data_IF_742491203465
#
_entry.id   IF_742491203465
#
_cell.length_a   1.000
_cell.length_b   1.000
_cell.length_c   1.000
_cell.angle_alpha   90.00
_cell.angle_beta   90.00
_cell.angle_gamma   90.00
#
_symmetry.space_group_name_H-M   'P 1'
#
loop_
_entity.id
_entity.type
_entity.pdbx_description
1 polymer ?
#
# COMPACT_ATOMS: atom_id res chain seq x y z
N UNK A 1 -0.90 7.58 19.54
CA UNK A 1 -0.50 7.20 18.10
C UNK A 1 -0.35 8.03 17.51
N UNK A 2 0.85 9.16 17.74
CA UNK A 2 1.00 10.07 16.86
C UNK A 2 2.16 10.01 15.51
N UNK A 3 3.10 8.99 15.85
CA UNK A 3 4.05 8.60 15.19
C UNK A 3 4.39 8.00 13.95
N UNK A 4 3.00 7.56 13.56
CA UNK A 4 3.17 6.62 12.09
C UNK A 4 2.52 7.77 10.94
N UNK A 5 2.02 8.73 11.20
CA UNK A 5 1.24 9.54 10.25
C UNK A 5 2.09 10.99 9.71
N UNK A 6 3.51 11.01 10.62
CA UNK A 6 4.49 12.14 9.91
C UNK A 6 5.36 11.43 9.15
N UNK A 7 5.68 9.98 9.26
CA UNK A 7 6.21 9.13 8.36
C UNK A 7 5.91 9.27 6.73
N UNK A 8 4.68 9.02 6.77
CA UNK A 8 4.08 8.92 5.60
C UNK A 8 4.52 10.16 4.25
N UNK A 9 3.28 11.28 5.55
CA UNK A 9 3.52 12.90 4.41
C UNK A 9 5.02 12.93 4.07
N UNK A 10 6.40 12.91 4.87
CA UNK A 10 7.87 13.33 4.30
C UNK A 10 7.75 12.49 3.09
N UNK A 11 7.41 11.17 2.81
CA UNK A 11 8.01 10.38 1.77
C UNK A 11 6.97 10.90 0.69
N UNK A 12 5.83 11.75 0.66
CA UNK A 12 4.94 12.27 -0.49
C UNK A 12 6.10 13.31 -1.06
N UNK A 13 6.62 14.01 0.03
CA UNK A 13 7.17 15.60 -0.09
C UNK A 13 8.26 15.35 -0.87
N UNK A 14 8.78 14.24 -0.70
CA UNK A 14 9.87 13.69 -1.75
C UNK A 14 9.58 13.35 -2.80
N UNK A 15 8.60 12.69 -3.12
CA UNK A 15 8.42 12.47 -4.25
C UNK A 15 7.75 13.57 -5.35
N UNK A 16 8.51 13.55 -6.36
CA UNK A 16 8.69 15.23 -7.28
C UNK A 16 7.26 15.70 -7.73
N UNK A 17 6.57 14.03 -7.82
CA UNK A 17 5.16 13.98 -8.84
C UNK A 17 4.41 14.39 -7.70
N UNK A 18 3.82 14.35 -6.49
CA UNK A 18 3.33 14.50 -5.21
C UNK A 18 2.86 16.20 -5.26
N UNK A 19 4.68 17.18 -5.28
CA UNK A 19 5.05 18.60 -5.91
C UNK A 19 4.37 19.02 -6.60
N UNK A 20 3.50 18.36 -7.69
CA UNK A 20 2.93 18.61 -9.28
C UNK A 20 1.28 18.20 -8.66
N UNK A 21 1.21 17.72 -8.15
CA UNK A 21 -0.21 16.87 -7.93
C UNK A 21 -0.93 18.26 -7.73
N UNK A 22 -2.20 18.53 -8.38
CA UNK A 22 -2.82 19.61 -8.60
C UNK A 22 -4.62 19.32 -7.68
N UNK A 23 -4.91 17.26 -7.96
CA UNK A 23 -5.83 16.75 -7.50
C UNK A 23 -5.74 15.87 -6.59
N UNK A 24 -6.48 15.88 -5.42
CA UNK A 24 -6.04 14.46 -4.55
C UNK A 24 -5.95 13.60 -4.89
N UNK A 25 -6.46 13.15 -6.13
CA UNK A 25 -6.88 11.86 -6.81
C UNK A 25 -5.09 11.96 -7.46
N UNK A 26 -4.55 12.96 -7.65
CA UNK A 26 -3.30 12.56 -8.13
C UNK A 26 -2.18 12.16 -7.22
N UNK A 27 -2.76 12.56 -5.74
CA UNK A 27 -1.73 12.29 -4.70
C UNK A 27 -2.04 10.19 -4.47
N UNK A 28 -2.85 9.97 -4.44
CA UNK A 28 -3.77 8.65 -4.54
C UNK A 28 -3.09 7.83 -5.16
N UNK A 29 -2.54 8.09 -6.48
CA UNK A 29 -2.02 7.30 -7.33
C UNK A 29 -0.85 7.11 -7.56
N UNK A 30 -0.21 8.45 -6.86
CA UNK A 30 1.07 8.64 -6.48
C UNK A 30 1.63 7.78 -5.71
N UNK A 31 0.44 7.68 -4.37
CA UNK A 31 0.92 7.26 -3.28
C UNK A 31 0.88 4.78 -3.67
N UNK A 32 -0.14 4.66 -4.75
CA UNK A 32 0.03 3.24 -5.11
C UNK A 32 1.03 3.07 -5.68
N UNK A 33 1.47 3.96 -6.88
CA UNK A 33 2.83 4.03 -7.55
C UNK A 33 3.71 3.56 -6.40
N UNK A 34 4.03 4.38 -5.73
CA UNK A 34 5.02 3.92 -4.22
C UNK A 34 4.26 2.64 -3.36
N UNK A 35 3.34 2.27 -3.14
CA UNK A 35 3.27 0.94 -2.59
C UNK A 35 3.51 -0.27 -4.02
N UNK A 36 3.52 -0.13 -5.03
CA UNK A 36 3.67 -0.87 -6.38
C UNK A 36 5.42 -0.80 -6.12
N UNK A 37 6.43 -0.22 -6.62
CA UNK A 37 7.71 -0.52 -6.40
C UNK A 37 8.02 -1.01 -5.16
N UNK A 38 7.49 -0.18 -3.74
CA UNK A 38 8.24 -1.09 -2.13
C UNK A 38 7.81 -2.33 -2.70
N UNK A 39 6.39 -3.05 -2.64
CA UNK A 39 5.97 -4.37 -2.79
C UNK A 39 7.00 -5.14 -4.13
N UNK A 40 7.42 -4.03 -4.72
CA UNK A 40 8.35 -5.04 -6.02
C UNK A 40 10.11 -5.48 -5.11
N UNK A 41 10.25 -4.08 -4.63
CA UNK A 41 11.74 -3.91 -3.67
C UNK A 41 11.63 -5.37 -2.93
N UNK A 42 10.64 -5.32 -2.02
CA UNK A 42 10.40 -6.57 -0.76
C UNK A 42 10.31 -8.09 -1.49
N UNK A 43 9.52 -7.73 -2.63
CA UNK A 43 9.48 -8.97 -3.44
C UNK A 43 10.66 -9.56 -4.27
N UNK A 44 11.38 -8.71 -4.73
CA UNK A 44 13.29 -8.56 -5.02
C UNK A 44 13.78 -9.53 -3.73
N UNK A 45 13.49 -8.95 -2.31
CA UNK A 45 14.65 -9.36 -1.50
C UNK A 45 13.76 -10.74 -1.25
N UNK A 46 12.75 -11.08 -0.81
CA UNK A 46 12.22 -12.11 -0.55
C UNK A 46 12.44 -13.17 -1.53
N UNK A 47 12.82 -13.09 -3.35
CA UNK A 47 13.47 -14.25 -4.05
C UNK A 47 14.66 -13.99 -3.40
N UNK A 48 15.55 -13.32 -3.21
CA UNK A 48 16.91 -13.08 -2.93
C UNK A 48 17.03 -14.07 -1.62
N UNK A 49 16.35 -14.12 -0.81
CA UNK A 49 16.55 -14.90 0.12
C UNK A 49 15.88 -16.32 -0.23
N UNK A 50 15.03 -16.69 -1.20
CA UNK A 50 15.04 -18.15 -1.40
C UNK A 50 15.98 -18.42 -2.45
N UNK A 51 16.86 -17.92 -2.96
CA UNK A 51 17.86 -18.17 -4.09
C UNK A 51 18.94 -19.34 -3.72
N UNK A 52 19.55 -20.10 -4.31
CA UNK A 52 20.69 -21.08 -3.64
C UNK A 52 21.71 -20.38 -3.20
N UNK A 53 21.87 -20.41 -1.68
CA UNK A 53 22.66 -19.90 -1.06
C UNK A 53 22.19 -18.68 0.17
N UNK A 54 20.65 -18.30 0.01
CA UNK A 54 20.00 -17.60 1.11
C UNK A 54 19.00 -18.41 2.32
N UNK A 55 18.37 -17.66 2.84
CA UNK A 55 18.08 -17.95 4.15
C UNK A 55 17.36 -19.30 3.91
N UNK A 56 16.59 -19.68 2.77
CA UNK A 56 15.74 -20.79 2.71
C UNK A 56 16.30 -22.29 2.73
N UNK A 57 17.61 -22.21 2.78
CA UNK A 57 18.95 -23.07 3.39
C UNK A 57 18.49 -23.51 4.38
N UNK A 58 18.66 -22.64 5.53
CA UNK A 58 18.30 -22.67 7.01
C UNK A 58 17.46 -23.77 7.82
N UNK A 59 15.86 -23.46 6.57
CA UNK A 59 15.06 -24.52 7.69
C UNK A 59 14.07 -24.63 6.87
N UNK A 60 12.97 -25.56 6.62
CA UNK A 60 12.09 -25.69 5.49
C UNK A 60 10.66 -24.55 6.32
N UNK A 61 10.37 -24.10 7.06
CA UNK A 61 9.37 -23.39 7.59
C UNK A 61 9.80 -22.03 7.22
N UNK A 62 11.14 -21.87 7.39
CA UNK A 62 11.56 -20.53 6.52
C UNK A 62 11.41 -20.34 5.17
N UNK A 63 11.53 -21.64 5.06
CA UNK A 63 11.63 -21.75 2.99
C UNK A 63 10.40 -21.12 2.77
N UNK A 64 9.01 -22.44 3.45
CA UNK A 64 7.68 -21.67 3.06
C UNK A 64 7.09 -20.33 3.66
N UNK A 65 7.94 -19.94 4.54
CA UNK A 65 7.28 -18.63 4.65
C UNK A 65 7.54 -17.87 3.68
N UNK A 66 8.80 -17.55 3.49
CA UNK A 66 9.55 -16.92 2.11
C UNK A 66 9.10 -16.91 0.79
N UNK A 67 7.98 -18.24 0.24
CA UNK A 67 7.25 -18.80 -0.73
C UNK A 67 6.15 -17.99 -0.59
N UNK A 68 5.47 -17.83 0.79
CA UNK A 68 3.94 -16.82 0.74
C UNK A 68 4.33 -16.19 0.80
N UNK A 69 5.31 -15.49 1.17
CA UNK A 69 5.80 -14.04 1.24
C UNK A 69 6.00 -13.59 -0.34
N UNK A 70 5.96 -14.79 -1.48
CA UNK A 70 6.52 -13.99 -2.64
C UNK A 70 5.30 -13.99 -3.19
N UNK A 71 4.10 -15.29 -3.05
CA UNK A 71 2.44 -14.81 -3.04
C UNK A 71 1.98 -14.00 -2.79
N UNK A 72 2.09 -13.26 -2.06
CA UNK A 72 1.46 -11.67 -1.51
C UNK A 72 2.05 -10.69 -2.21
N UNK A 73 3.34 -10.68 -2.11
CA UNK A 73 3.62 -9.97 -2.78
C UNK A 73 3.33 -9.87 -4.45
N UNK A 74 3.01 -10.98 -5.10
CA UNK A 74 2.08 -10.68 -6.37
C UNK A 74 0.80 -10.61 -6.69
N UNK A 75 0.07 -11.08 -5.14
CA UNK A 75 -1.02 -10.54 -5.14
C UNK A 75 -1.53 -9.64 -4.30
N UNK A 76 -0.13 -8.32 -4.20
CA UNK A 76 -0.39 -7.00 -3.83
C UNK A 76 0.26 -6.24 -5.10
N UNK A 77 0.75 -6.70 -5.89
CA UNK A 77 0.94 -5.92 -7.44
C UNK A 77 -0.12 -5.66 -8.17
N UNK A 78 -1.20 -7.50 -8.12
CA UNK A 78 -2.75 -7.18 -8.72
C UNK A 78 -3.75 -6.43 -8.07
N UNK A 79 -3.28 -6.10 -7.00
CA UNK A 79 -4.36 -5.87 -6.37
C UNK A 79 -3.99 -4.17 -6.46
N UNK A 80 -2.76 -3.22 -6.42
CA UNK A 80 -2.25 -2.40 -7.03
C UNK A 80 -2.85 -1.64 -8.11
N UNK A 81 -2.71 -2.52 -9.05
CA UNK A 81 -3.18 -2.65 -10.67
C UNK A 81 -4.66 -1.73 -10.29
N UNK A 82 -5.07 -2.99 -9.94
CA UNK A 82 -7.06 -2.65 -9.72
C UNK A 82 -7.08 -1.44 -9.58
N UNK A 83 -6.84 -1.47 -8.41
CA UNK A 83 -7.22 -0.02 -7.34
C UNK A 83 -6.88 1.34 -7.90
N UNK A 84 -5.86 1.22 -8.72
CA UNK A 84 -5.12 2.31 -9.61
C UNK A 84 -6.22 2.65 -10.57
N UNK A 85 -6.38 1.56 -11.14
CA UNK A 85 -7.36 1.48 -12.80
C UNK A 85 -8.86 2.67 -11.91
N UNK A 86 -9.26 2.24 -11.39
CA UNK A 86 -10.34 2.49 -9.98
C UNK A 86 -10.37 3.62 -9.82
N UNK A 87 -8.90 4.48 -9.10
CA UNK A 87 -8.74 4.99 -8.81
C UNK A 87 -8.40 6.55 -10.13
N UNK A 88 -7.81 6.21 -11.24
CA UNK A 88 -7.64 6.93 -12.47
C UNK A 88 -9.39 7.04 -13.02
N UNK A 89 -10.30 5.93 -12.78
CA UNK A 89 -11.62 6.50 -13.24
C UNK A 89 -12.51 7.62 -12.27
N UNK A 90 -11.61 8.39 -11.28
CA UNK A 90 -12.87 8.90 -10.52
C UNK A 90 -12.79 9.84 -11.00
N UNK A 91 -14.00 10.17 -10.93
CA UNK A 91 -14.22 11.97 -11.61
C UNK A 91 -15.82 12.54 -10.37
N UNK A 92 -14.83 13.36 -9.90
CA UNK A 92 -15.67 14.62 -8.82
C UNK A 92 -17.05 14.67 -9.48
N UNK A 93 -16.86 15.47 -11.10
CA UNK A 93 -18.11 15.88 -11.12
C UNK A 93 -19.43 15.11 -11.96
N UNK A 94 -19.12 13.88 -11.71
CA UNK A 94 -20.12 13.21 -12.09
C UNK A 94 -21.70 12.91 -11.01
N UNK A 95 -21.50 13.72 -10.08
CA UNK A 95 -23.08 13.95 -9.25
C UNK A 95 -24.22 14.28 -10.04
N UNK A 96 -24.43 12.99 -10.58
CA UNK A 96 -25.57 13.29 -11.62
C UNK A 96 -25.96 13.26 -12.54
N UNK A 97 -25.39 12.87 -13.76
CA UNK A 97 -25.44 12.00 -14.86
C UNK A 97 -24.94 10.30 -15.23
N UNK A 98 -26.28 9.75 -15.34
CA UNK A 98 -26.38 8.18 -15.47
C UNK A 98 -26.26 8.08 -17.04
N UNK A 99 -25.21 8.17 -17.82
CA UNK A 99 -24.76 8.22 -19.24
C UNK A 99 -23.77 7.19 -18.92
N UNK A 100 -23.29 5.64 -18.71
CA UNK A 100 -22.83 4.83 -20.13
C UNK A 100 -21.26 4.70 -18.78
N UNK A 101 -20.77 5.58 -17.97
CA UNK A 101 -19.70 5.29 -16.74
C UNK A 101 -19.68 4.29 -15.51
N UNK A 102 -19.24 3.68 -15.40
CA UNK A 102 -19.35 2.48 -14.23
C UNK A 102 -19.11 3.61 -13.05
N UNK A 103 -20.01 4.50 -12.36
CA UNK A 103 -20.10 5.60 -11.22
C UNK A 103 -20.08 4.18 -9.92
N UNK A 104 -18.34 4.44 -9.63
CA UNK A 104 -18.65 3.52 -8.31
C UNK A 104 -18.98 4.17 -7.10
N UNK A 105 -19.46 4.01 -6.19
CA UNK A 105 -19.37 4.04 -5.04
C UNK A 105 -18.83 5.21 -4.26
N UNK A 106 -18.39 6.07 -3.41
CA UNK A 106 -17.06 6.06 -2.46
C UNK A 106 -16.71 4.97 -1.58
N UNK A 107 -17.86 4.20 -0.79
CA UNK A 107 -17.01 2.78 -0.33
C UNK A 107 -16.19 2.16 -1.09
N UNK A 108 -16.38 1.75 -2.81
CA UNK A 108 -15.79 0.79 -3.34
C UNK A 108 -14.52 1.71 -3.72
N UNK A 109 -14.41 2.94 -3.23
CA UNK A 109 -12.65 3.39 -3.22
C UNK A 109 -12.18 3.32 -2.13
N UNK A 110 -12.69 3.18 -1.14
CA UNK A 110 -12.22 2.42 0.24
C UNK A 110 -12.12 0.98 0.54
N UNK A 111 -12.99 0.33 0.36
CA UNK A 111 -13.28 -0.90 0.39
C UNK A 111 -11.57 -1.59 -0.76
N UNK A 112 -11.13 -0.88 -2.02
CA UNK A 112 -10.32 -1.36 -2.70
C UNK A 112 -8.43 -0.58 -1.54
N UNK A 113 -9.18 0.36 -1.11
CA UNK A 113 -7.80 1.37 -0.18
C UNK A 113 -7.57 -0.13 0.93
N UNK A 114 -8.71 -0.51 1.37
CA UNK A 114 -7.92 -1.48 2.37
C UNK A 114 -7.81 -3.13 1.81
N UNK A 115 -8.45 -3.45 0.90
CA UNK A 115 -7.34 -4.73 0.04
C UNK A 115 -6.41 -4.39 0.13
N UNK A 116 -5.92 -3.54 -0.60
CA UNK A 116 -4.40 -3.16 -1.06
C UNK A 116 -3.85 -3.02 0.13
N UNK A 117 -4.33 -2.24 1.55
CA UNK A 117 -3.46 -2.27 2.63
C UNK A 117 -3.40 -4.09 3.28
N UNK A 118 -4.62 -5.13 3.44
CA UNK A 118 -4.11 -5.99 3.76
C UNK A 118 -3.48 -6.59 3.00
N UNK A 119 -3.26 -6.64 1.73
CA UNK A 119 -2.33 -7.31 0.91
C UNK A 119 -0.72 -7.18 0.79
N UNK A 120 -0.63 -5.41 1.36
CA UNK A 120 0.53 -4.96 1.79
C UNK A 120 1.00 -5.76 3.44
N UNK A 121 -0.01 -5.99 4.34
CA UNK A 121 0.37 -6.61 5.10
C UNK A 121 0.81 -8.47 5.42
N UNK A 122 0.11 -9.10 4.20
CA UNK A 122 0.25 -10.91 4.76
C UNK A 122 1.32 -11.32 4.69
N UNK A 123 2.47 -10.50 4.07
CA UNK A 123 4.01 -11.32 4.47
C UNK A 123 4.62 -10.35 5.91
N UNK A 124 3.96 -10.05 6.35
CA UNK A 124 4.38 -9.66 7.77
C UNK A 124 3.88 -10.46 8.46
N UNK A 125 2.47 -10.95 8.89
CA UNK A 125 1.53 -11.89 9.17
C UNK A 125 2.78 -13.12 9.21
N UNK A 126 3.32 -13.53 8.30
CA UNK A 126 4.38 -14.56 8.06
C UNK A 126 5.27 -14.52 8.32
N UNK A 127 5.88 -13.34 8.31
CA UNK A 127 7.60 -13.22 8.93
C UNK A 127 7.73 -12.79 11.04
N UNK A 128 6.16 -12.84 11.19
CA UNK A 128 6.55 -12.51 12.52
C UNK A 128 7.16 -13.14 13.68
N UNK A 129 7.18 -14.56 13.27
CA UNK A 129 7.06 -15.44 14.26
C UNK A 129 8.77 -15.89 13.65
N UNK A 130 9.35 -15.35 12.50
CA UNK A 130 10.30 -16.37 12.03
C UNK A 130 11.26 -15.10 11.99
N UNK A 131 12.19 -14.71 13.38
CA UNK A 131 13.24 -13.81 14.14
C UNK A 131 14.03 -13.74 13.26
N UNK A 132 14.90 -14.87 11.88
CA UNK A 132 15.72 -14.64 10.99
C UNK A 132 15.44 -14.00 10.07
N UNK A 133 14.09 -14.03 9.03
CA UNK A 133 13.15 -13.22 8.25
C UNK A 133 13.19 -12.05 8.85
N UNK A 134 12.43 -11.97 10.04
CA UNK A 134 12.28 -10.39 10.32
C UNK A 134 13.71 -9.55 10.29
N UNK A 135 14.94 -9.82 10.88
CA UNK A 135 16.24 -9.61 10.23
C UNK A 135 16.80 -9.13 9.17
N UNK A 136 16.07 -10.23 8.37
CA UNK A 136 16.46 -9.83 6.95
C UNK A 136 15.60 -8.66 5.97
N UNK A 137 14.21 -9.10 6.34
CA UNK A 137 12.69 -8.14 5.29
C UNK A 137 12.51 -7.52 5.97
N UNK A 138 12.20 -6.80 7.45
CA UNK A 138 11.49 -6.34 7.85
C UNK A 138 11.76 -4.90 7.49
N UNK A 139 12.96 -4.67 7.22
CA UNK A 139 12.81 -2.77 6.51
C UNK A 139 11.96 -2.87 5.24
N UNK A 140 11.76 -3.82 4.65
CA UNK A 140 11.20 -3.97 3.06
C UNK A 140 9.82 -4.00 3.58
N UNK A 141 9.34 -4.82 4.43
CA UNK A 141 7.91 -5.33 5.22
C UNK A 141 7.21 -4.28 5.52
N UNK A 142 7.80 -3.27 6.39
CA UNK A 142 7.53 -2.11 6.85
C UNK A 142 6.85 -0.88 6.21
N UNK A 143 8.13 -0.66 4.98
CA UNK A 143 8.43 -0.22 4.10
C UNK A 143 6.60 -0.41 3.42
N UNK A 144 6.54 -1.46 2.82
CA UNK A 144 5.30 -1.60 1.99
C UNK A 144 3.49 -1.60 2.86
N UNK A 145 3.98 -1.29 4.04
CA UNK A 145 3.16 -1.06 4.91
C UNK A 145 3.24 0.19 4.95
N UNK A 146 3.77 1.03 5.12
CA UNK A 146 3.90 1.99 5.42
C UNK A 146 2.85 3.04 4.25
N UNK A 147 3.70 2.56 3.29
CA UNK A 147 3.03 3.30 1.66
C UNK A 147 1.58 3.02 1.80
N UNK A 148 1.36 1.40 2.14
CA UNK A 148 -0.42 1.16 1.51
C UNK A 148 -0.98 2.18 3.11
N UNK A 149 -0.33 2.43 3.92
CA UNK A 149 -1.15 3.07 4.80
C UNK A 149 -1.23 4.58 4.43
N UNK A 150 -0.29 5.11 3.45
CA UNK A 150 -0.62 5.63 2.99
C UNK A 150 -1.24 6.48 1.79
N UNK A 151 -1.54 5.30 0.58
CA UNK A 151 -2.02 5.30 -0.22
C UNK A 151 -3.53 5.40 0.28
N UNK A 152 -4.09 5.24 1.62
CA UNK A 152 -5.54 4.62 2.01
C UNK A 152 -5.71 6.10 2.34
N UNK A 153 -4.78 6.94 3.27
CA UNK A 153 -4.96 7.96 3.03
C UNK A 153 -5.50 8.58 2.50
N UNK A 154 -4.78 8.91 1.39
CA UNK A 154 -4.93 9.70 0.18
C UNK A 154 -6.13 9.15 -0.19
N UNK A 155 -6.68 7.89 -0.22
CA UNK A 155 -8.00 7.55 -1.02
C UNK A 155 -8.89 8.47 -0.31
N UNK A 156 -8.88 8.21 0.97
CA UNK A 156 -9.80 9.17 2.24
C UNK A 156 -10.01 10.71 1.79
N UNK A 157 -8.71 11.58 1.66
CA UNK A 157 -8.59 12.51 1.40
C UNK A 157 -9.40 12.79 -0.19
N UNK A 158 -9.27 11.93 -0.82
CA UNK A 158 -9.75 11.98 -2.45
C UNK A 158 -10.94 12.13 -2.34
N UNK A 159 -11.52 11.11 -1.69
CA UNK A 159 -13.18 11.38 -1.25
C UNK A 159 -13.62 12.55 -0.53
N UNK A 160 -12.79 13.15 0.12
CA UNK A 160 -13.38 14.31 0.94
C UNK A 160 -13.37 14.17 2.19
N UNK A 161 -13.24 13.03 2.77
CA UNK A 161 -12.66 12.31 4.36
C UNK A 161 -11.83 12.99 5.10
N UNK A 162 -12.18 14.09 5.78
CA UNK A 162 -11.51 14.89 6.27
C UNK A 162 -11.09 13.77 7.68
N UNK A 163 -9.79 13.65 8.45
CA UNK A 163 -10.22 12.96 9.71
C UNK A 163 -10.20 14.87 10.63
N UNK A 164 -11.27 14.48 11.16
CA UNK A 164 -11.31 15.49 12.51
C UNK A 164 -10.48 15.84 13.56
N UNK A 165 -9.09 16.26 13.05
CA UNK A 165 -8.30 16.34 14.22
C UNK A 165 -8.47 17.50 15.01
N UNK A 166 -9.68 18.00 15.43
CA UNK A 166 -10.13 19.53 16.00
C UNK A 166 -11.51 19.42 16.94
N UNK A 167 -11.55 19.05 17.95
CA UNK A 167 -12.61 18.67 18.73
C UNK A 167 -12.34 18.81 20.14
N UNK A 168 -10.90 19.39 20.75
CA UNK A 168 -11.14 19.86 22.29
C UNK A 168 -10.58 20.87 22.34
N UNK A 169 -11.16 21.88 22.09
CA UNK A 169 -11.03 23.17 23.00
C UNK A 169 -12.23 23.87 23.35
N UNK A 170 -12.74 23.35 24.38
CA UNK A 170 -13.75 23.99 25.82
C UNK A 170 -13.16 23.48 26.80
#
# INVERSE_FOLDING_TARGET
MAGKFLLCFSALRLDKRSAAAKHPQDLALVAMDLVQIAGTEAGAKVGGALSPGGLAKRSNDTALTLRYCKLDYEALAQTVSVCRSMVQGYSPDVRGHHDDGQILLPYTYLECADRLMNAAHDCWDHIFHDDEMKKAVWKEVNEVAGRANLAKAMVEQMLGIVDDEDSSQS
#
